data_IF_868529477105
#
_entry.id   IF_868529477105
#
_cell.length_a   1.000
_cell.length_b   1.000
_cell.length_c   1.000
_cell.angle_alpha   90.00
_cell.angle_beta   90.00
_cell.angle_gamma   90.00
#
_symmetry.space_group_name_H-M   'P 1'
#
loop_
_entity.id
_entity.type
_entity.pdbx_description
1 polymer ?
#
# COMPACT_ATOMS: atom_id res chain seq x y z
N UNK A 1 1.24 -11.03 -5.08
CA UNK A 1 1.92 -12.06 -6.31
C UNK A 1 1.70 -13.45 -5.35
N UNK A 2 0.53 -13.90 -5.71
CA UNK A 2 0.14 -15.32 -5.17
C UNK A 2 0.48 -16.04 -6.07
N UNK A 3 1.06 -15.94 -7.18
CA UNK A 3 1.28 -16.84 -8.51
C UNK A 3 3.39 -17.18 -8.46
N UNK A 4 4.03 -16.16 -7.77
CA UNK A 4 5.20 -15.93 -8.16
C UNK A 4 5.55 -14.52 -7.67
N UNK A 5 6.62 -14.79 -6.21
CA UNK A 5 6.77 -13.96 -5.94
C UNK A 5 7.78 -12.52 -6.58
N UNK A 6 7.56 -11.75 -7.08
CA UNK A 6 8.49 -10.97 -7.49
C UNK A 6 7.82 -10.50 -9.42
N UNK A 7 6.75 -11.47 -9.45
CA UNK A 7 6.10 -11.21 -10.64
C UNK A 7 5.22 -10.48 -11.23
N UNK A 8 5.70 -9.49 -12.15
CA UNK A 8 4.54 -8.45 -12.54
C UNK A 8 5.17 -7.84 -13.85
N UNK A 9 4.68 -6.40 -13.85
CA UNK A 9 4.76 -5.94 -15.75
C UNK A 9 5.19 -4.29 -14.37
N UNK A 10 6.81 -4.35 -15.20
CA UNK A 10 7.29 -2.88 -15.37
C UNK A 10 6.69 -2.13 -16.03
N UNK A 11 6.52 -0.62 -15.86
CA UNK A 11 6.23 0.11 -16.87
C UNK A 11 7.27 1.38 -16.05
N UNK A 12 7.68 1.74 -17.47
CA UNK A 12 8.65 3.04 -17.27
C UNK A 12 8.30 4.47 -17.92
N UNK A 13 7.67 5.65 -17.67
CA UNK A 13 7.26 6.73 -18.39
C UNK A 13 8.19 7.53 -17.74
N UNK A 14 8.55 9.11 -19.15
CA UNK A 14 8.79 10.28 -19.14
C UNK A 14 7.92 10.95 -19.45
N UNK A 15 7.53 12.34 -19.00
CA UNK A 15 6.85 13.29 -19.15
C UNK A 15 6.88 13.80 -20.93
N UNK A 16 5.74 13.88 -21.86
CA UNK A 16 6.06 14.42 -23.00
C UNK A 16 5.78 15.73 -23.41
N UNK A 17 7.06 16.41 -24.43
CA UNK A 17 6.42 18.11 -24.65
C UNK A 17 5.78 17.94 -25.62
N UNK A 18 4.95 16.99 -26.15
CA UNK A 18 3.70 16.70 -27.10
C UNK A 18 2.78 17.58 -26.80
N UNK A 19 2.59 19.14 -26.56
CA UNK A 19 1.76 20.17 -26.67
C UNK A 19 0.53 19.42 -27.38
N UNK A 20 0.02 18.94 -28.26
CA UNK A 20 -0.84 18.70 -29.23
C UNK A 20 -1.74 17.44 -28.59
N UNK A 21 -1.81 16.63 -27.24
CA UNK A 21 -2.37 15.12 -27.06
C UNK A 21 -3.50 15.54 -26.87
N UNK A 22 -5.09 15.47 -27.59
CA UNK A 22 -6.38 15.63 -27.09
C UNK A 22 -6.29 15.23 -25.90
N UNK A 23 -6.79 16.13 -24.86
CA UNK A 23 -7.57 15.69 -23.37
C UNK A 23 -8.15 14.50 -23.38
N UNK A 24 -8.53 13.46 -22.63
CA UNK A 24 -8.62 12.01 -22.91
C UNK A 24 -10.43 13.07 -22.48
N UNK A 25 -11.33 12.47 -23.49
CA UNK A 25 -12.78 12.47 -22.53
C UNK A 25 -12.62 12.22 -21.45
N UNK A 26 -13.87 13.29 -20.72
CA UNK A 26 -14.02 12.59 -19.18
C UNK A 26 -14.37 11.40 -19.55
N UNK A 27 -13.69 10.08 -19.27
CA UNK A 27 -14.55 8.94 -18.60
C UNK A 27 -15.83 9.02 -17.74
N UNK A 28 -16.56 8.71 -17.92
CA UNK A 28 -17.18 7.89 -16.67
C UNK A 28 -17.25 6.85 -15.62
N UNK A 29 -16.56 7.59 -14.57
CA UNK A 29 -16.26 6.24 -13.43
C UNK A 29 -17.21 5.65 -13.35
N UNK A 30 -16.70 4.29 -12.83
CA UNK A 30 -17.57 2.78 -12.64
C UNK A 30 -17.48 3.22 -11.53
N UNK A 31 -18.98 2.66 -11.13
CA UNK A 31 -18.78 2.49 -9.30
C UNK A 31 -19.23 0.81 -8.82
N UNK A 32 -18.62 0.41 -7.93
CA UNK A 32 -18.72 -0.75 -7.98
C UNK A 32 -20.58 -0.49 -6.89
N UNK A 33 -21.75 -0.83 -7.39
CA UNK A 33 -22.77 -0.59 -7.00
C UNK A 33 -23.63 -1.32 -5.46
N UNK A 34 -23.13 -2.49 -5.28
CA UNK A 34 -23.69 -2.85 -4.00
C UNK A 34 -22.16 -3.31 -3.05
N UNK A 35 -22.68 -3.71 -2.05
CA UNK A 35 -21.33 -4.15 -0.89
C UNK A 35 -21.87 -5.79 -1.09
N UNK A 36 -21.32 -6.81 -1.26
CA UNK A 36 -21.10 -8.03 -1.50
C UNK A 36 -21.35 -8.67 -0.08
N UNK A 37 -22.08 -9.69 0.06
CA UNK A 37 -22.26 -10.24 1.90
C UNK A 37 -21.05 -10.81 2.14
N UNK A 38 -20.33 -11.22 1.70
CA UNK A 38 -19.10 -11.59 1.73
C UNK A 38 -17.61 -10.64 0.56
N UNK A 39 -16.62 -10.55 1.32
CA UNK A 39 -15.16 -10.15 0.33
C UNK A 39 -14.78 -10.94 -1.18
N UNK A 40 -14.68 -10.31 -2.07
CA UNK A 40 -14.48 -10.56 -3.24
C UNK A 40 -13.19 -10.98 -3.50
N UNK A 41 -12.50 -10.71 -1.93
CA UNK A 41 -11.04 -10.31 -2.19
C UNK A 41 -10.50 -11.65 -1.92
N UNK A 42 -10.40 -12.83 -1.95
CA UNK A 42 -10.21 -14.02 -1.71
C UNK A 42 -9.03 -14.89 -2.88
N UNK A 43 -8.30 -16.58 -2.60
CA UNK A 43 -7.53 -16.14 -3.29
C UNK A 43 -8.05 -17.09 -4.29
N UNK A 44 -9.43 -17.47 -4.67
CA UNK A 44 -10.09 -17.71 -6.02
C UNK A 44 -10.45 -16.88 -7.02
N UNK A 45 -10.37 -15.51 -6.49
CA UNK A 45 -10.68 -14.62 -7.44
C UNK A 45 -9.42 -13.84 -7.87
N UNK A 46 -8.52 -14.01 -6.74
CA UNK A 46 -7.38 -13.07 -6.94
C UNK A 46 -5.84 -13.95 -8.04
N UNK A 47 -6.33 -14.87 -8.06
CA UNK A 47 -4.94 -15.56 -8.84
C UNK A 47 -5.66 -15.81 -10.23
N UNK A 48 -6.67 -15.82 -10.68
CA UNK A 48 -7.14 -15.65 -12.29
C UNK A 48 -7.14 -14.46 -12.59
N UNK A 49 -7.39 -13.18 -12.02
CA UNK A 49 -7.51 -12.00 -12.01
C UNK A 49 -6.10 -11.30 -12.51
N UNK A 50 -5.14 -11.91 -11.42
CA UNK A 50 -3.41 -11.85 -11.62
C UNK A 50 -3.60 -12.09 -13.09
N UNK A 51 -3.75 -12.99 -12.67
CA UNK A 51 -3.46 -14.07 -14.26
C UNK A 51 -3.38 -13.43 -15.49
N UNK A 52 -4.84 -13.06 -15.58
CA UNK A 52 -5.62 -12.40 -16.82
C UNK A 52 -4.62 -10.97 -16.67
N UNK A 53 -4.59 -10.60 -15.50
CA UNK A 53 -4.22 -8.91 -15.75
C UNK A 53 -2.57 -9.14 -16.31
N UNK A 54 -1.86 -10.17 -15.68
CA UNK A 54 -0.29 -10.47 -16.47
C UNK A 54 -0.30 -10.57 -17.82
N UNK A 55 -0.89 -11.62 -18.09
CA UNK A 55 -0.94 -11.80 -19.76
C UNK A 55 -1.58 -10.78 -21.04
N UNK A 56 -2.39 -10.48 -20.11
CA UNK A 56 -2.82 -8.97 -20.91
C UNK A 56 -2.37 -7.96 -21.11
N UNK A 57 -1.50 -7.46 -20.45
CA UNK A 57 -0.53 -6.81 -19.72
C UNK A 57 0.94 -7.07 -20.66
N UNK A 58 1.21 -7.90 -20.25
CA UNK A 58 2.82 -8.20 -21.15
C UNK A 58 2.64 -8.59 -22.84
N UNK A 59 1.43 -8.75 -23.07
CA UNK A 59 1.11 -8.72 -25.06
C UNK A 59 1.31 -7.22 -25.29
N UNK A 60 0.82 -6.05 -24.68
CA UNK A 60 0.68 -5.00 -24.56
C UNK A 60 1.94 -4.41 -25.63
N UNK A 61 2.02 -3.41 -26.82
CA UNK A 61 2.72 -2.82 -26.72
C UNK A 61 3.68 -2.04 -26.03
N UNK A 62 5.13 -1.93 -26.67
CA UNK A 62 6.04 -1.65 -25.48
C UNK A 62 6.45 -0.42 -25.19
N UNK A 63 5.73 0.46 -26.23
CA UNK A 63 5.64 2.09 -26.25
C UNK A 63 4.48 2.93 -26.59
N UNK A 64 3.80 3.58 -26.01
CA UNK A 64 2.98 4.41 -26.14
C UNK A 64 2.45 5.52 -25.09
N UNK A 65 2.26 6.57 -25.35
CA UNK A 65 1.56 7.92 -24.95
C UNK A 65 0.28 7.78 -24.02
N UNK A 66 0.16 8.17 -22.81
CA UNK A 66 -0.60 8.23 -22.60
C UNK A 66 -0.80 9.38 -21.19
N UNK A 67 -1.90 9.33 -20.93
CA UNK A 67 -2.38 10.64 -20.17
C UNK A 67 -2.08 10.55 -18.33
N UNK A 68 -1.03 11.59 -18.20
CA UNK A 68 -0.75 10.88 -16.56
C UNK A 68 -1.97 10.71 -15.81
N UNK A 69 -2.92 10.97 -15.54
CA UNK A 69 -4.07 10.36 -14.67
C UNK A 69 -4.21 8.81 -14.80
N UNK A 70 -5.02 7.91 -15.66
CA UNK A 70 -4.44 6.67 -15.13
C UNK A 70 -3.47 5.73 -15.21
N UNK A 71 -2.35 6.51 -15.58
CA UNK A 71 -1.02 6.08 -15.34
C UNK A 71 -0.70 6.10 -13.68
N UNK A 72 -1.19 7.44 -12.54
CA UNK A 72 -0.83 7.73 -11.72
C UNK A 72 -2.08 7.36 -10.68
N UNK A 73 -3.12 7.31 -11.20
CA UNK A 73 -4.31 6.88 -10.79
C UNK A 73 -5.38 5.93 -10.86
N UNK A 74 -5.07 4.76 -11.31
CA UNK A 74 -5.67 3.82 -11.94
C UNK A 74 -6.83 3.41 -11.04
N UNK A 75 -7.03 4.15 -9.85
CA UNK A 75 -8.14 3.31 -8.88
C UNK A 75 -9.33 4.63 -8.73
N UNK A 76 -8.82 5.92 -9.54
CA UNK A 76 -9.62 7.06 -9.39
C UNK A 76 -10.77 7.23 -10.28
N UNK A 77 -10.67 5.76 -11.12
CA UNK A 77 -12.11 5.73 -12.09
C UNK A 77 -13.04 4.41 -11.76
N UNK A 78 -12.39 3.57 -10.15
CA UNK A 78 -13.43 3.20 -9.61
C UNK A 78 -14.05 3.98 -8.31
N UNK A 79 -15.23 3.99 -8.37
CA UNK A 79 -16.13 4.57 -7.43
C UNK A 79 -16.48 3.59 -6.66
N UNK A 80 -16.71 3.85 -5.23
CA UNK A 80 -16.54 2.96 -4.43
C UNK A 80 -16.40 1.50 -4.58
N UNK A 81 -14.74 1.57 -4.33
CA UNK A 81 -14.10 0.03 -5.05
C UNK A 81 -13.83 -0.64 -3.47
N UNK A 82 -13.94 0.21 -2.47
CA UNK A 82 -14.03 -0.13 -0.63
C UNK A 82 -15.19 -1.23 -0.33
N UNK A 83 -16.47 -1.33 -1.43
CA UNK A 83 -17.22 -2.13 -1.56
C UNK A 83 -16.98 -3.68 -1.97
N UNK A 84 -16.03 -3.85 -2.66
CA UNK A 84 -15.91 -5.43 -2.63
C UNK A 84 -14.82 -6.10 -1.76
N UNK A 85 -14.37 -5.24 -0.56
CA UNK A 85 -14.23 -6.09 0.70
C UNK A 85 -15.40 -6.78 1.59
N UNK A 86 -16.82 -6.43 1.24
CA UNK A 86 -17.94 -6.87 1.68
C UNK A 86 -18.45 -6.36 3.01
N UNK A 87 -18.99 -6.43 3.92
CA UNK A 87 -19.34 -5.69 5.36
C UNK A 87 -18.38 -5.56 6.27
N UNK A 88 -17.62 -6.79 5.76
CA UNK A 88 -16.49 -6.73 7.47
C UNK A 88 -15.21 -5.86 6.97
N UNK A 89 -15.32 -4.85 5.40
CA UNK A 89 -14.09 -3.72 5.23
C UNK A 89 -12.91 -4.34 5.11
N UNK A 90 -11.68 -3.42 5.18
CA UNK A 90 -10.59 -4.09 5.01
C UNK A 90 -9.48 -3.17 5.96
N UNK A 91 -8.18 -3.30 6.21
CA UNK A 91 -6.92 -3.05 6.36
C UNK A 91 -6.18 -2.62 5.72
N UNK A 92 -5.76 -1.42 5.30
CA UNK A 92 -4.58 -0.82 4.94
C UNK A 92 -3.51 -1.53 5.56
N UNK A 93 -2.23 -1.83 5.09
CA UNK A 93 -0.89 -1.86 5.63
C UNK A 93 0.44 -1.15 4.89
N UNK A 94 1.10 -0.15 5.35
CA UNK A 94 2.01 0.39 4.71
C UNK A 94 3.38 0.61 5.76
N UNK A 95 4.23 0.33 5.26
CA UNK A 95 5.58 -0.02 5.73
C UNK A 95 6.79 0.89 4.77
N UNK A 96 7.65 1.52 5.78
CA UNK A 96 9.19 1.59 4.64
C UNK A 96 10.06 1.56 5.59
N UNK A 97 11.40 0.48 4.68
CA UNK A 97 12.10 0.19 5.14
C UNK A 97 13.90 1.21 4.99
N UNK A 98 14.55 0.81 5.17
CA UNK A 98 15.96 1.44 4.80
C UNK A 98 16.15 0.95 3.69
N UNK A 99 17.34 2.07 2.76
CA UNK A 99 17.43 1.12 1.71
C UNK A 99 18.08 0.27 1.20
N UNK A 100 19.50 -0.01 2.36
CA UNK A 100 20.08 -0.91 2.60
C UNK A 100 19.97 -2.33 2.78
N UNK A 101 18.56 -2.50 3.19
CA UNK A 101 18.07 -3.39 3.41
C UNK A 101 16.73 -3.80 3.06
N UNK A 102 15.94 -3.19 1.94
CA UNK A 102 15.03 -2.90 1.35
C UNK A 102 14.48 -4.08 0.55
N UNK A 103 15.56 -4.69 -0.05
CA UNK A 103 14.88 -5.53 -1.19
C UNK A 103 14.67 -6.83 -0.89
N UNK A 104 15.64 -6.93 0.59
CA UNK A 104 15.57 -8.41 1.53
C UNK A 104 14.39 -8.61 2.63
N UNK A 105 14.25 -7.15 2.95
CA UNK A 105 12.62 -7.02 4.07
C UNK A 105 11.28 -7.07 3.53
N UNK A 106 11.49 -6.52 1.75
CA UNK A 106 9.95 -6.30 1.07
C UNK A 106 9.81 -7.62 0.40
N UNK A 107 11.33 -8.63 0.16
CA UNK A 107 11.16 -10.09 -0.16
C UNK A 107 10.19 -11.00 0.67
N UNK A 108 11.38 -10.82 2.12
CA UNK A 108 10.75 -11.28 2.99
C UNK A 108 8.95 -11.00 3.55
N UNK A 109 8.46 -9.83 3.50
CA UNK A 109 7.20 -9.04 3.74
C UNK A 109 6.35 -9.53 2.31
N UNK A 110 6.56 -10.06 0.99
CA UNK A 110 6.23 -10.65 -0.14
C UNK A 110 5.97 -12.57 0.57
N UNK A 111 6.84 -12.75 0.83
CA UNK A 111 7.00 -14.35 0.70
C UNK A 111 6.14 -14.33 2.31
N UNK A 112 6.13 -13.90 3.29
CA UNK A 112 4.85 -13.97 4.54
C UNK A 112 3.52 -13.63 3.80
N UNK A 113 2.69 -12.97 3.06
CA UNK A 113 1.63 -12.55 2.22
C UNK A 113 1.09 -13.63 1.55
N UNK A 114 2.02 -14.17 0.68
CA UNK A 114 2.22 -15.80 0.35
C UNK A 114 1.55 -16.93 0.67
N UNK A 115 2.08 -16.66 1.87
CA UNK A 115 2.14 -18.31 2.47
C UNK A 115 0.88 -17.85 3.38
N UNK A 116 0.25 -16.83 3.78
CA UNK A 116 -0.95 -16.77 4.34
C UNK A 116 -2.37 -16.74 3.38
N UNK A 117 -1.75 -16.87 2.28
CA UNK A 117 -2.92 -16.98 0.92
C UNK A 117 -3.59 -15.76 1.18
N UNK A 118 -3.49 -14.84 1.68
CA UNK A 118 -4.00 -13.01 1.67
C UNK A 118 -3.23 -12.42 0.62
N UNK A 119 -3.95 -12.17 0.27
CA UNK A 119 -3.54 -10.91 -0.79
C UNK A 119 -4.08 -9.42 -1.01
N UNK A 120 -4.05 -8.74 -2.32
CA UNK A 120 -4.35 -7.21 -2.21
C UNK A 120 -4.77 -7.54 -3.74
N UNK A 121 -5.11 -6.39 -4.12
CA UNK A 121 -5.43 -6.16 -5.45
C UNK A 121 -4.80 -5.00 -6.22
N UNK A 122 -4.16 -4.03 -5.03
CA UNK A 122 -3.47 -3.38 -4.83
C UNK A 122 -2.26 -3.44 -4.08
N UNK A 123 -0.88 -3.36 -5.11
CA UNK A 123 0.21 -3.38 -4.33
C UNK A 123 0.95 -2.24 -4.73
N UNK A 124 1.66 -1.70 -4.07
CA UNK A 124 2.16 -0.40 -4.38
C UNK A 124 3.66 -0.59 -4.03
N UNK A 125 4.73 -0.62 -4.52
CA UNK A 125 6.01 -0.46 -3.97
C UNK A 125 7.08 0.85 -4.56
N UNK A 126 7.50 1.75 -4.03
CA UNK A 126 7.80 2.84 -3.99
C UNK A 126 9.16 3.11 -3.73
N UNK A 127 9.89 3.91 -4.04
CA UNK A 127 11.20 4.07 -3.68
C UNK A 127 10.85 5.72 -2.95
N UNK A 128 11.64 6.16 -1.66
CA UNK A 128 12.21 7.26 -1.49
C UNK A 128 13.80 7.73 -1.50
N UNK A 129 13.50 9.44 -1.83
CA UNK A 129 14.79 9.61 -2.26
C UNK A 129 15.48 9.96 -1.04
N UNK A 130 16.54 11.27 -1.06
CA UNK A 130 17.35 11.88 0.43
C UNK A 130 16.45 12.69 0.98
N UNK A 131 15.24 13.19 0.88
CA UNK A 131 15.07 14.87 0.59
C UNK A 131 14.22 14.18 1.98
N UNK A 132 14.57 15.08 3.05
CA UNK A 132 14.51 15.21 4.24
C UNK A 132 13.10 15.63 4.95
N UNK A 133 12.08 14.99 5.65
CA UNK A 133 10.92 15.39 5.95
C UNK A 133 11.21 16.87 6.75
N UNK A 134 10.44 17.70 6.83
CA UNK A 134 10.18 18.57 8.17
C UNK A 134 9.19 18.07 9.19
N UNK A 135 8.63 17.36 9.22
CA UNK A 135 7.81 16.59 10.47
C UNK A 135 8.33 16.19 11.05
N UNK A 136 8.11 15.83 12.40
CA UNK A 136 8.60 15.33 13.27
C UNK A 136 8.15 13.81 13.06
N UNK A 137 6.72 13.39 13.07
CA UNK A 137 6.16 12.17 12.66
C UNK A 137 6.32 12.30 11.05
N UNK A 138 6.93 12.14 10.41
CA UNK A 138 6.80 12.00 9.37
C UNK A 138 6.97 10.55 8.66
N UNK A 139 6.08 9.96 7.97
CA UNK A 139 6.50 8.70 7.62
C UNK A 139 7.87 8.62 7.05
N UNK A 140 7.84 9.50 5.62
CA UNK A 140 8.71 9.32 4.96
C UNK A 140 10.22 9.12 5.26
N UNK A 141 11.11 8.13 5.07
CA UNK A 141 12.41 7.92 4.76
C UNK A 141 13.11 7.75 3.71
N UNK A 142 14.55 7.96 3.72
CA UNK A 142 15.27 7.17 2.62
C UNK A 142 15.20 5.55 2.20
N UNK A 143 14.25 5.01 1.45
CA UNK A 143 14.09 3.80 1.51
C UNK A 143 12.93 3.32 0.61
N UNK A 144 12.80 1.63 0.77
CA UNK A 144 11.87 1.19 0.02
C UNK A 144 10.23 1.49 0.85
N UNK A 145 9.34 1.74 0.25
CA UNK A 145 7.93 1.47 0.89
C UNK A 145 6.98 0.64 0.06
N UNK A 146 6.31 -0.58 1.13
CA UNK A 146 5.70 -1.30 0.52
C UNK A 146 3.85 -1.10 0.97
N UNK A 147 3.56 -0.70 0.28
CA UNK A 147 1.06 -0.58 0.34
C UNK A 147 0.84 -1.80 -0.33
N UNK A 148 -0.43 -2.16 0.83
CA UNK A 148 -1.09 -2.96 0.31
C UNK A 148 -2.38 -2.78 0.91
N UNK A 149 -3.55 -3.49 0.81
CA UNK A 149 -4.68 -3.28 0.88
C UNK A 149 -5.08 -5.37 1.49
N UNK A 150 -5.63 -5.77 2.89
CA UNK A 150 -6.20 -6.34 3.09
C UNK A 150 -7.67 -6.79 3.33
N UNK A 151 -8.35 -7.93 3.41
CA UNK A 151 -9.68 -7.94 3.87
C UNK A 151 -9.28 -8.30 4.92
N UNK A 152 -9.94 -7.75 6.03
CA UNK A 152 -10.46 -8.03 7.47
C UNK A 152 -10.66 -9.19 7.11
N UNK A 153 -10.20 -10.31 7.82
CA UNK A 153 -10.61 -11.70 8.58
C UNK A 153 -9.92 -11.80 9.94
N UNK A 154 -10.53 -10.49 10.55
CA UNK A 154 -10.15 -10.70 12.40
C UNK A 154 -8.92 -11.54 12.58
N UNK A 155 -8.28 -12.07 13.19
CA UNK A 155 -6.52 -12.94 13.75
C UNK A 155 -6.54 -12.89 12.76
N UNK A 156 -6.84 -13.78 11.46
CA UNK A 156 -6.47 -14.31 10.51
C UNK A 156 -5.26 -13.10 10.07
N UNK A 157 -5.90 -11.78 9.97
CA UNK A 157 -5.32 -10.79 9.00
C UNK A 157 -4.60 -9.62 10.40
N UNK A 158 -4.86 -10.26 11.71
CA UNK A 158 -4.21 -9.53 12.71
C UNK A 158 -2.32 -10.61 12.90
N UNK A 159 -2.70 -11.51 12.84
CA UNK A 159 -1.72 -12.74 12.75
C UNK A 159 -0.77 -12.16 11.87
N UNK A 160 -0.89 -12.09 10.17
CA UNK A 160 -0.01 -11.98 9.28
C UNK A 160 0.95 -10.62 9.49
N UNK A 161 -0.06 -9.50 9.96
CA UNK A 161 0.74 -8.07 10.32
C UNK A 161 1.47 -8.39 11.42
N UNK A 162 1.35 -9.01 12.20
CA UNK A 162 2.13 -9.30 13.41
C UNK A 162 4.00 -9.83 13.06
N UNK A 163 3.64 -10.71 11.91
CA UNK A 163 4.62 -11.03 11.36
C UNK A 163 5.63 -10.15 10.74
N UNK A 164 4.51 -9.02 9.27
CA UNK A 164 5.00 -8.11 8.88
C UNK A 164 5.44 -6.91 10.09
N UNK A 165 5.19 -6.63 10.75
CA UNK A 165 5.71 -5.57 11.84
C UNK A 165 7.25 -6.42 12.60
N UNK A 166 7.41 -7.78 12.71
CA UNK A 166 8.54 -8.17 13.23
C UNK A 166 9.81 -7.99 11.93
N UNK A 167 9.65 -8.42 10.75
CA UNK A 167 10.31 -7.87 9.29
C UNK A 167 11.00 -6.44 9.47
N UNK A 168 9.49 -5.38 9.57
CA UNK A 168 9.72 -3.86 9.36
C UNK A 168 10.74 -3.29 10.84
N UNK A 169 10.62 -4.10 11.88
CA UNK A 169 11.24 -3.70 13.01
C UNK A 169 12.96 -3.88 12.90
N UNK A 170 12.90 -5.47 12.61
CA UNK A 170 13.97 -5.94 12.59
C UNK A 170 14.94 -5.24 11.16
N UNK A 171 14.60 -4.41 10.48
CA UNK A 171 14.55 -4.07 9.11
C UNK A 171 15.41 -2.53 9.76
N UNK A 172 14.78 -2.21 10.61
CA UNK A 172 14.46 -0.41 11.66
C UNK A 172 13.73 0.64 10.52
N UNK A 173 13.03 -0.32 10.01
CA UNK A 173 11.78 0.46 9.44
C UNK A 173 10.52 1.23 10.51
N UNK A 174 9.78 2.21 9.64
CA UNK A 174 8.21 2.22 10.37
C UNK A 174 6.86 2.22 9.43
N UNK A 175 6.03 1.87 10.12
CA UNK A 175 4.17 1.66 9.68
C UNK A 175 3.90 3.14 9.33
N UNK A 176 3.04 3.39 8.54
CA UNK A 176 2.39 4.80 8.06
C UNK A 176 1.45 4.97 9.22
N UNK A 177 1.54 6.01 9.72
CA UNK A 177 0.20 5.85 10.87
C UNK A 177 -1.41 6.45 10.67
N UNK A 178 -1.09 7.17 9.30
CA UNK A 178 -2.41 7.39 8.77
C UNK A 178 -3.08 6.40 7.57
N UNK A 179 -2.56 5.16 8.04
CA UNK A 179 -3.01 4.04 7.35
C UNK A 179 -3.23 2.75 8.57
N UNK A 180 -3.07 3.33 9.52
CA UNK A 180 -2.73 2.26 10.50
C UNK A 180 -3.77 2.55 11.80
N UNK A 181 -4.42 1.24 11.99
CA UNK A 181 -4.86 1.01 12.67
C UNK A 181 -5.02 0.03 14.31
N UNK A 182 -4.02 -0.24 14.38
CA UNK A 182 -3.22 -1.13 15.09
C UNK A 182 -2.04 -1.32 15.69
N UNK A 183 -1.06 -0.56 15.34
CA UNK A 183 0.26 -0.65 15.45
C UNK A 183 0.82 -0.25 16.66
N UNK A 184 1.55 -1.33 17.49
CA UNK A 184 1.83 -1.36 18.50
C UNK A 184 2.74 -0.16 19.33
N UNK A 185 2.77 0.55 20.21
CA UNK A 185 3.63 1.58 21.24
C UNK A 185 5.25 1.65 20.46
N UNK A 186 4.98 0.16 20.81
CA UNK A 186 6.67 0.09 21.04
C UNK A 186 7.42 0.06 19.23
N UNK A 187 6.48 -0.74 18.07
CA UNK A 187 7.04 0.02 16.75
C UNK A 187 6.74 1.53 16.58
N UNK A 188 5.88 2.24 17.22
CA UNK A 188 5.56 3.66 16.89
C UNK A 188 6.89 4.17 17.52
N UNK A 189 7.07 3.80 18.74
CA UNK A 189 8.56 4.54 19.02
C UNK A 189 9.85 4.20 18.72
N UNK A 190 9.88 3.18 18.28
CA UNK A 190 11.49 2.92 17.71
C UNK A 190 11.14 3.39 16.22
N UNK A 191 10.10 3.42 15.24
CA UNK A 191 10.05 4.17 14.02
C UNK A 191 10.22 5.59 13.86
N UNK A 192 9.79 6.48 15.09
CA UNK A 192 9.44 7.66 14.56
C UNK A 192 10.57 8.56 16.04
N UNK A 193 11.50 8.27 16.28
CA UNK A 193 12.49 8.77 17.28
C UNK A 193 12.00 10.48 17.89
N UNK A 194 11.64 11.05 17.10
CA UNK A 194 11.32 12.29 17.20
C UNK A 194 9.94 12.51 17.79
N UNK A 195 9.31 11.43 18.22
CA UNK A 195 7.93 11.58 18.81
C UNK A 195 7.72 12.15 20.39
N UNK A 196 9.29 11.87 21.27
CA UNK A 196 9.44 12.63 22.59
C UNK A 196 9.49 14.32 22.28
N UNK A 197 10.21 14.53 21.50
CA UNK A 197 10.17 16.11 21.06
C UNK A 197 8.51 16.49 20.77
N UNK A 198 7.72 15.83 19.93
CA UNK A 198 6.63 16.57 19.36
C UNK A 198 5.45 16.35 20.59
N UNK A 199 5.60 15.12 21.38
CA UNK A 199 5.02 15.23 22.89
C UNK A 199 5.29 16.78 23.75
N UNK A 200 6.25 17.46 23.82
CA UNK A 200 6.44 18.68 24.06
C UNK A 200 5.52 19.88 23.82
N UNK A 201 4.97 19.89 22.09
CA UNK A 201 4.01 20.30 21.45
C UNK A 201 2.27 19.85 21.30
N UNK A 202 2.40 18.92 21.94
CA UNK A 202 1.05 18.39 22.28
C UNK A 202 0.29 18.68 23.16
N UNK A 203 -1.07 19.76 22.69
CA UNK A 203 -1.77 20.04 23.65
C UNK A 203 -2.52 18.87 24.63
N UNK A 204 -2.57 18.79 25.92
CA UNK A 204 -2.86 17.75 26.66
C UNK A 204 -4.66 17.49 26.62
N UNK A 205 -5.29 18.60 26.41
CA UNK A 205 -6.65 18.73 26.21
C UNK A 205 -7.21 18.24 24.78
N UNK A 206 -6.53 17.49 23.90
CA UNK A 206 -6.74 17.19 22.73
C UNK A 206 -6.03 15.88 22.58
N UNK A 207 -6.64 14.78 22.12
CA UNK A 207 -6.60 13.52 22.53
C UNK A 207 -7.58 12.52 21.63
N UNK A 208 -6.82 11.67 20.55
CA UNK A 208 -7.65 10.50 19.83
C UNK A 208 -7.50 9.21 20.28
N UNK A 209 -8.02 8.10 19.71
CA UNK A 209 -8.13 6.72 19.81
C UNK A 209 -6.49 6.28 19.50
N UNK A 210 -5.96 7.11 18.33
CA UNK A 210 -4.41 6.67 17.99
C UNK A 210 -3.31 7.32 19.00
N UNK A 211 -3.78 8.79 19.28
CA UNK A 211 -2.80 9.01 20.05
C UNK A 211 -2.78 8.53 21.54
N UNK A 212 -3.80 7.90 21.79
CA UNK A 212 -4.23 7.22 23.37
C UNK A 212 -3.20 6.05 23.57
N UNK A 213 -3.25 5.27 22.06
CA UNK A 213 -2.90 3.65 21.56
C UNK A 213 -1.11 4.13 21.63
N UNK A 214 -0.74 5.40 21.01
CA UNK A 214 0.84 4.97 20.42
C UNK A 214 1.41 6.10 21.88
#
# INVERSE_FOLDING_TARGET
CLAGVGRGIFMRANPSDLAAWPTPAPRRPRSMPLVPPFSLINSLSLRPFNAAYFYLKKNQATRSVAHYQPFFYPLDNLLNWNRIYGPRGFYQYQSVVPRAVGRDAVQAMLTQIARSGQGSFLAVLKTFGQRQSMGMLSFAQPGVTLALDFPNKSAQTLALFARLDAIVREAGGRIYMAKDARMPRELFESGYPRHTEFLTFRDPGISSALSRRL
#
